data_IF_941749268940
#
_entry.id   IF_941749268940
#
_cell.length_a   1.000
_cell.length_b   1.000
_cell.length_c   1.000
_cell.angle_alpha   90.00
_cell.angle_beta   90.00
_cell.angle_gamma   90.00
#
_symmetry.space_group_name_H-M   'P 1'
#
loop_
_entity.id
_entity.type
_entity.pdbx_description
1 polymer ?
#
# COMPACT_ATOMS: atom_id res chain seq x y z
N UNK A 1 55.86 -2.35 29.73
CA UNK A 1 54.99 -3.18 29.05
C UNK A 1 54.45 -4.67 29.74
N UNK A 2 53.29 -5.26 29.12
CA UNK A 2 51.85 -5.03 28.93
C UNK A 2 50.84 -4.87 29.91
N UNK A 3 50.02 -3.99 30.02
CA UNK A 3 48.71 -3.58 30.65
C UNK A 3 47.86 -4.89 29.90
N UNK A 4 46.82 -5.29 31.67
CA UNK A 4 45.89 -5.86 31.42
C UNK A 4 45.14 -5.05 31.26
N UNK A 5 44.58 -5.45 30.05
CA UNK A 5 43.68 -4.87 29.26
C UNK A 5 42.08 -5.18 29.77
N UNK A 6 41.08 -3.97 30.37
CA UNK A 6 39.73 -4.53 30.40
C UNK A 6 39.53 -5.09 30.63
N UNK A 7 38.65 -6.42 30.88
CA UNK A 7 37.34 -7.10 30.52
C UNK A 7 36.01 -5.96 30.92
N UNK A 8 35.91 -5.15 30.02
CA UNK A 8 34.55 -4.33 29.76
C UNK A 8 33.66 -5.65 29.47
N UNK A 9 32.72 -6.40 30.02
CA UNK A 9 31.60 -7.11 30.17
C UNK A 9 30.90 -6.01 29.83
N UNK A 10 30.43 -5.98 28.10
CA UNK A 10 29.53 -5.25 27.77
C UNK A 10 27.85 -5.80 27.83
N UNK A 11 27.55 -6.49 28.88
CA UNK A 11 26.13 -6.58 28.86
C UNK A 11 25.50 -5.89 28.10
N UNK A 12 25.27 -6.40 26.94
CA UNK A 12 23.99 -5.21 26.06
C UNK A 12 22.53 -5.51 26.72
N UNK A 13 22.35 -4.89 28.29
CA UNK A 13 20.47 -4.88 28.31
C UNK A 13 20.34 -4.36 26.69
N UNK A 14 19.79 -5.88 26.02
CA UNK A 14 18.64 -6.07 25.28
C UNK A 14 17.64 -5.61 26.20
N UNK A 15 17.31 -4.88 26.43
CA UNK A 15 15.82 -4.11 26.70
C UNK A 15 15.10 -5.13 25.86
N UNK A 16 14.89 -6.21 26.18
CA UNK A 16 13.44 -6.50 25.29
C UNK A 16 12.29 -5.53 25.81
N UNK A 17 12.09 -4.51 25.15
CA UNK A 17 10.28 -3.99 25.31
C UNK A 17 9.65 -4.98 24.92
N UNK A 18 8.87 -5.47 25.70
CA UNK A 18 7.91 -6.55 25.29
C UNK A 18 6.94 -4.97 25.31
N UNK A 19 6.54 -4.83 24.00
CA UNK A 19 5.51 -4.69 23.81
C UNK A 19 4.41 -5.26 24.18
N UNK A 20 3.65 -4.62 25.51
CA UNK A 20 2.42 -5.41 25.66
C UNK A 20 1.74 -5.60 24.51
N UNK A 21 1.01 -6.24 24.17
CA UNK A 21 -0.14 -6.91 23.54
C UNK A 21 -1.08 -6.24 24.31
N UNK A 22 -2.02 -5.56 23.62
CA UNK A 22 -2.88 -4.86 23.60
C UNK A 22 -4.20 -5.38 24.53
N UNK A 23 -4.44 -4.64 25.37
CA UNK A 23 -5.59 -5.38 26.40
C UNK A 23 -6.95 -5.64 25.53
N UNK A 24 -7.53 -6.91 26.19
CA UNK A 24 -8.78 -7.50 25.57
C UNK A 24 -9.69 -6.30 25.18
N UNK A 25 -9.96 -5.43 26.10
CA UNK A 25 -10.87 -4.69 26.28
C UNK A 25 -10.20 -3.14 25.22
N UNK A 26 -9.03 -2.75 25.06
CA UNK A 26 -9.02 -2.47 24.38
C UNK A 26 -9.10 -2.45 22.80
N UNK A 27 -8.59 -3.55 22.60
CA UNK A 27 -9.16 -4.80 21.17
C UNK A 27 -10.72 -4.70 21.19
N UNK A 28 -11.43 -5.07 22.31
CA UNK A 28 -12.80 -5.07 22.49
C UNK A 28 -13.67 -3.39 22.11
N UNK A 29 -13.19 -2.65 22.30
CA UNK A 29 -13.28 -1.01 22.05
C UNK A 29 -12.90 -0.65 20.47
N UNK A 30 -11.65 -1.05 19.84
CA UNK A 30 -11.39 -1.46 18.45
C UNK A 30 -11.89 -2.46 17.87
N UNK A 31 -12.93 -3.51 17.85
CA UNK A 31 -14.04 -4.46 17.85
C UNK A 31 -14.83 -3.53 17.21
N UNK A 32 -15.69 -2.44 18.00
CA UNK A 32 -16.61 -2.00 17.90
C UNK A 32 -17.04 -0.92 16.60
N UNK A 33 -15.81 -0.72 16.23
CA UNK A 33 -15.70 0.66 15.74
C UNK A 33 -15.18 0.23 14.18
N UNK A 34 -13.82 -0.76 13.61
CA UNK A 34 -13.68 -1.04 12.68
C UNK A 34 -14.60 -1.81 11.55
N UNK A 35 -16.02 -1.18 11.72
CA UNK A 35 -16.91 -1.84 10.91
C UNK A 35 -18.31 -0.58 10.60
N UNK A 36 -17.68 0.52 11.30
CA UNK A 36 -19.31 1.50 11.62
C UNK A 36 -19.38 2.31 10.14
N UNK A 37 -18.74 2.47 8.97
CA UNK A 37 -19.17 2.24 8.17
C UNK A 37 -18.02 1.14 7.09
N UNK A 38 -18.92 0.82 6.45
CA UNK A 38 -18.64 -0.56 5.48
C UNK A 38 -18.14 0.61 4.27
N UNK A 39 -17.21 0.35 4.39
CA UNK A 39 -15.72 0.95 3.25
C UNK A 39 -15.65 -0.07 2.47
N UNK A 40 -16.49 -0.21 1.57
CA UNK A 40 -16.61 -1.01 0.48
C UNK A 40 -14.82 -0.15 -0.25
N UNK A 41 -13.51 -1.13 -0.55
CA UNK A 41 -12.45 -0.92 -1.40
C UNK A 41 -12.38 -2.06 -2.11
N UNK A 42 -11.18 -1.75 -3.22
CA UNK A 42 -10.89 -2.84 -3.87
C UNK A 42 -9.31 -3.12 -3.43
N UNK A 43 -8.57 -4.00 -3.68
CA UNK A 43 -7.59 -4.45 -3.41
C UNK A 43 -6.63 -5.30 -4.44
N UNK A 44 -5.55 -5.66 -4.56
CA UNK A 44 -4.34 -6.53 -5.70
C UNK A 44 -4.01 -7.75 -4.55
N UNK A 45 -4.28 -9.03 -5.00
CA UNK A 45 -3.44 -9.95 -4.63
C UNK A 45 -2.19 -10.26 -5.69
N UNK A 46 -1.12 -10.29 -4.65
CA UNK A 46 0.00 -10.15 -4.58
C UNK A 46 0.80 -11.30 -4.38
N UNK A 47 0.22 -12.45 -3.69
CA UNK A 47 0.41 -14.06 -3.73
C UNK A 47 -0.89 -14.46 -2.97
N UNK A 48 -0.32 -15.83 -2.87
CA UNK A 48 -1.15 -16.52 -2.29
C UNK A 48 -2.04 -16.54 -0.92
N UNK A 49 -1.21 -15.58 -0.28
CA UNK A 49 -1.42 -15.36 1.35
C UNK A 49 -1.57 -13.41 1.22
N UNK A 50 -1.77 -12.87 0.09
CA UNK A 50 -1.14 -11.57 0.11
C UNK A 50 -2.39 -10.89 -0.09
N UNK A 51 -2.97 -9.21 0.09
CA UNK A 51 -3.55 -8.27 -0.93
C UNK A 51 -2.39 -7.43 -0.37
N UNK A 52 -2.69 -6.26 -1.39
CA UNK A 52 -1.98 -5.04 -1.75
C UNK A 52 -3.70 -4.03 -1.33
N UNK A 53 -3.54 -2.89 -0.58
CA UNK A 53 -5.11 -1.88 -0.51
C UNK A 53 -4.47 -0.51 -0.32
N UNK A 54 -5.26 0.01 0.09
CA UNK A 54 -5.12 1.87 1.12
C UNK A 54 -5.36 1.47 2.34
N UNK A 55 -4.49 2.48 3.18
CA UNK A 55 -4.45 2.57 4.82
C UNK A 55 -6.27 3.17 4.84
N UNK A 56 -6.42 4.02 4.26
CA UNK A 56 -7.60 4.88 4.30
C UNK A 56 -8.85 3.91 4.16
N UNK A 57 -8.85 2.68 3.63
CA UNK A 57 -10.02 2.13 3.70
C UNK A 57 -9.99 1.21 5.22
N UNK A 58 -8.77 0.97 6.23
CA UNK A 58 -8.98 0.95 7.20
C UNK A 58 -8.71 2.29 9.25
N UNK A 59 -8.35 3.02 8.14
CA UNK A 59 -7.66 4.20 9.07
C UNK A 59 -8.02 5.85 8.08
N UNK A 60 -8.83 6.32 9.01
CA UNK A 60 -9.06 7.99 8.84
C UNK A 60 -7.61 8.37 8.56
N UNK A 61 -7.40 9.11 7.44
CA UNK A 61 -6.15 10.08 7.17
C UNK A 61 -6.82 11.60 7.85
N UNK A 62 -5.58 12.41 7.88
CA UNK A 62 -6.55 13.82 8.48
C UNK A 62 -6.17 14.79 7.23
N UNK A 63 -7.42 15.77 7.77
CA UNK A 63 -8.35 16.52 6.28
C UNK A 63 -7.44 17.71 6.51
N UNK A 64 -7.16 18.12 7.72
CA UNK A 64 -6.98 19.09 8.20
C UNK A 64 -5.26 19.45 8.12
N UNK A 65 -4.33 19.90 7.51
CA UNK A 65 -3.23 20.47 7.53
C UNK A 65 -2.62 20.85 8.50
N UNK A 66 -2.58 20.32 10.01
CA UNK A 66 -2.13 20.97 11.19
C UNK A 66 -0.24 20.59 11.13
N UNK A 67 0.52 20.88 12.23
CA UNK A 67 1.78 20.66 11.81
C UNK A 67 2.14 19.31 12.86
N UNK A 68 0.61 18.38 12.95
CA UNK A 68 0.76 17.51 13.53
C UNK A 68 0.04 16.23 13.18
N UNK A 69 0.26 16.12 11.60
CA UNK A 69 -0.74 14.72 11.28
C UNK A 69 -0.30 13.53 12.03
N UNK A 70 -1.50 13.19 12.28
CA UNK A 70 -1.35 11.72 12.59
C UNK A 70 -2.59 10.72 12.37
N UNK A 71 -2.25 9.60 11.77
CA UNK A 71 -3.77 8.55 11.38
C UNK A 71 -4.46 8.47 12.30
N UNK A 72 -5.43 8.30 12.37
CA UNK A 72 -6.97 8.13 12.84
C UNK A 72 -7.31 6.93 13.16
N UNK A 73 -7.05 6.17 13.96
CA UNK A 73 -7.73 4.85 13.95
C UNK A 73 -8.52 4.96 15.09
N UNK A 74 -10.26 4.45 14.61
CA UNK A 74 -11.27 5.02 15.59
C UNK A 74 -11.14 6.55 15.96
N UNK A 75 -11.14 7.48 15.79
CA UNK A 75 -11.12 8.53 16.22
C UNK A 75 -9.86 9.01 17.25
N UNK A 76 -9.17 8.12 17.60
CA UNK A 76 -8.06 8.31 18.03
C UNK A 76 -6.54 8.68 17.27
N UNK A 77 -5.68 8.78 17.67
CA UNK A 77 -3.89 8.99 16.84
C UNK A 77 -3.77 7.94 17.17
N UNK A 78 -3.47 6.93 16.19
CA UNK A 78 -2.16 6.55 16.50
C UNK A 78 -0.91 6.78 17.11
N UNK A 79 -0.73 6.06 18.26
CA UNK A 79 0.80 6.24 18.87
C UNK A 79 1.76 5.75 18.40
N UNK A 80 2.78 6.33 18.90
CA UNK A 80 4.27 5.89 18.16
C UNK A 80 4.08 4.30 19.06
N UNK A 81 3.79 4.27 20.71
CA UNK A 81 3.95 3.38 20.94
C UNK A 81 3.67 1.99 20.99
N UNK A 82 2.60 2.04 19.95
CA UNK A 82 1.63 1.04 19.44
C UNK A 82 2.40 0.40 18.32
N UNK A 83 3.35 0.64 17.84
CA UNK A 83 3.69 0.90 16.50
C UNK A 83 5.46 -0.17 16.23
N UNK A 84 5.21 -0.94 15.59
CA UNK A 84 6.07 -1.67 14.73
C UNK A 84 7.26 -1.23 13.96
N UNK A 85 8.05 -0.74 14.00
CA UNK A 85 9.05 0.66 13.77
C UNK A 85 7.69 2.16 13.26
N UNK A 86 7.95 1.96 11.71
CA UNK A 86 7.18 2.88 11.37
C UNK A 86 6.06 2.39 10.75
N UNK A 87 5.14 1.06 10.97
CA UNK A 87 4.37 0.39 10.96
C UNK A 87 3.30 0.13 11.59
N UNK A 88 1.94 0.33 11.87
CA UNK A 88 1.00 -0.17 12.51
C UNK A 88 0.31 -1.50 12.46
N UNK A 89 0.03 -2.43 13.13
CA UNK A 89 0.03 -3.99 12.79
C UNK A 89 -1.12 -4.07 13.51
N UNK A 90 -2.73 -4.87 13.29
CA UNK A 90 -3.46 -4.95 13.60
C UNK A 90 -3.29 -6.99 12.89
N UNK A 91 -3.06 -7.48 14.46
CA UNK A 91 -2.55 -8.83 14.39
C UNK A 91 -4.02 -9.60 15.63
N UNK A 92 -4.86 -8.85 16.01
CA UNK A 92 -5.91 -9.12 16.71
C UNK A 92 -6.97 -9.74 15.97
N UNK A 93 -6.89 -11.39 15.99
CA UNK A 93 -7.96 -11.98 14.91
C UNK A 93 -9.14 -11.90 15.35
N UNK A 94 -10.06 -11.19 16.62
CA UNK A 94 -11.88 -10.73 16.14
C UNK A 94 -11.86 -9.67 15.77
N UNK A 95 -10.52 -9.01 15.54
CA UNK A 95 -10.95 -7.63 14.43
C UNK A 95 -10.12 -8.06 13.38
N UNK A 96 -9.20 -8.44 12.59
CA UNK A 96 -9.02 -8.73 11.26
C UNK A 96 -10.13 -9.72 10.62
N UNK A 97 -10.52 -10.64 11.40
CA UNK A 97 -11.85 -11.14 11.00
C UNK A 97 -12.96 -10.75 10.49
N UNK A 98 -13.02 -9.05 10.91
CA UNK A 98 -14.60 -8.40 10.17
C UNK A 98 -14.25 -7.96 8.77
N UNK A 99 -12.72 -8.06 8.72
CA UNK A 99 -12.13 -7.68 7.14
C UNK A 99 -12.81 -9.26 6.20
N UNK A 100 -14.05 -8.46 5.68
CA UNK A 100 -14.16 -9.78 4.54
C UNK A 100 -13.45 -9.52 2.80
N UNK A 101 -12.70 -10.39 2.13
CA UNK A 101 -12.09 -9.96 0.91
C UNK A 101 -13.22 -11.33 0.21
N UNK A 102 -14.02 -10.71 -0.96
CA UNK A 102 -14.48 -10.97 -2.10
C UNK A 102 -14.22 -11.22 -3.09
N UNK A 103 -14.61 -11.56 -3.71
CA UNK A 103 -14.04 -11.15 -5.61
C UNK A 103 -15.64 -10.82 -6.62
N UNK A 104 -15.52 -10.12 -6.99
CA UNK A 104 -17.00 -9.37 -8.06
C UNK A 104 -18.57 -9.58 -7.30
N UNK A 105 -19.15 -9.97 -8.14
CA UNK A 105 -20.30 -10.61 -8.51
C UNK A 105 -20.98 -11.29 -6.80
N UNK A 106 -20.10 -11.95 -6.53
CA UNK A 106 -20.39 -12.77 -5.18
C UNK A 106 -21.04 -12.26 -3.60
N UNK A 107 -20.18 -10.86 -3.52
CA UNK A 107 -20.68 -9.83 -2.49
C UNK A 107 -21.99 -9.89 -2.00
N UNK A 108 -22.62 -9.62 -3.09
CA UNK A 108 -24.13 -9.54 -3.05
C UNK A 108 -25.34 -10.27 -2.64
N UNK A 109 -24.65 -11.45 -3.40
CA UNK A 109 -25.28 -12.55 -3.48
C UNK A 109 -25.30 -13.66 -2.45
N UNK A 110 -24.62 -13.79 -1.45
CA UNK A 110 -24.42 -14.56 -0.38
C UNK A 110 -24.03 -15.77 -0.39
N UNK A 111 -23.36 -15.79 -1.80
CA UNK A 111 -22.56 -16.75 -1.39
C UNK A 111 -21.75 -17.28 -2.04
N UNK A 112 -20.59 -16.37 -1.59
CA UNK A 112 -18.84 -16.05 -1.18
C UNK A 112 -18.43 -17.15 -0.05
N UNK A 113 -17.71 -17.61 -0.66
CA UNK A 113 -16.55 -18.05 0.22
C UNK A 113 -15.49 -16.89 0.47
N UNK A 114 -16.00 -15.91 1.79
CA UNK A 114 -15.28 -14.76 2.32
C UNK A 114 -14.15 -15.18 2.74
N UNK A 115 -12.96 -14.81 2.40
CA UNK A 115 -11.45 -15.31 2.63
C UNK A 115 -11.16 -13.93 4.25
N UNK A 116 -11.07 -14.40 5.21
CA UNK A 116 -10.47 -14.21 6.15
C UNK A 116 -9.16 -13.47 6.35
N UNK A 117 -9.04 -12.31 6.85
CA UNK A 117 -8.24 -11.44 7.35
C UNK A 117 -7.54 -12.19 8.56
N UNK A 118 -6.25 -12.62 8.55
CA UNK A 118 -5.34 -12.79 10.12
C UNK A 118 -4.46 -11.45 10.67
N UNK A 119 -4.32 -11.05 9.39
CA UNK A 119 -2.89 -9.31 9.83
C UNK A 119 -3.04 -8.23 8.97
N UNK A 120 -3.44 -7.22 9.54
CA UNK A 120 -3.55 -6.00 8.82
C UNK A 120 -2.15 -5.36 9.25
N UNK A 121 -1.27 -4.60 8.02
CA UNK A 121 -0.47 -3.70 8.20
C UNK A 121 -0.48 -2.38 7.52
N UNK A 122 -1.18 -1.60 8.09
CA UNK A 122 -0.84 -0.25 7.82
C UNK A 122 0.46 0.32 7.42
N UNK A 123 0.86 0.48 5.95
CA UNK A 123 2.43 0.96 6.13
C UNK A 123 2.72 1.88 6.34
N UNK A 124 4.13 2.88 7.18
CA UNK A 124 4.08 4.15 7.51
C UNK A 124 3.16 4.86 8.07
N UNK A 125 2.26 3.94 8.82
CA UNK A 125 1.01 4.74 9.62
C UNK A 125 1.55 5.64 10.88
N UNK A 126 3.09 4.64 11.27
CA UNK A 126 3.25 5.86 12.51
C UNK A 126 4.81 6.98 12.18
N UNK A 127 4.72 7.29 11.19
CA UNK A 127 5.90 8.30 10.36
C UNK A 127 5.19 9.36 11.37
N UNK A 128 5.83 10.36 11.96
CA UNK A 128 5.64 11.69 12.30
C UNK A 128 5.50 12.41 10.83
N UNK A 129 4.64 12.74 10.72
CA UNK A 129 4.39 13.80 9.20
C UNK A 129 4.71 15.29 8.98
N UNK A 130 5.61 16.04 8.32
CA UNK A 130 5.58 17.28 8.23
C UNK A 130 4.91 17.48 8.06
N UNK A 131 4.01 19.04 7.52
CA UNK A 131 2.99 19.34 6.65
C UNK A 131 3.14 19.67 5.46
N UNK A 132 4.30 19.27 4.92
CA UNK A 132 4.85 18.76 3.57
C UNK A 132 5.03 17.42 3.32
N UNK A 133 5.21 16.74 3.88
CA UNK A 133 4.94 15.42 3.52
C UNK A 133 4.00 14.53 2.89
N UNK A 134 3.99 13.70 2.56
CA UNK A 134 2.78 12.63 2.04
C UNK A 134 2.62 11.42 2.66
N UNK A 135 1.65 11.42 2.83
CA UNK A 135 0.97 10.64 3.48
C UNK A 135 1.13 8.92 2.77
N UNK A 136 1.61 8.33 3.34
CA UNK A 136 1.63 6.73 2.44
C UNK A 136 0.38 5.99 2.53
N UNK A 137 -0.34 5.91 2.09
CA UNK A 137 -1.58 5.08 1.90
C UNK A 137 -1.68 3.85 1.44
N UNK A 138 -0.86 3.04 1.65
CA UNK A 138 -0.97 1.57 1.70
C UNK A 138 -1.11 0.49 2.76
N UNK A 139 -1.85 -0.35 2.27
CA UNK A 139 -1.86 -1.68 3.13
C UNK A 139 -1.74 -2.89 3.04
N UNK A 140 -1.03 -3.91 3.33
CA UNK A 140 -0.94 -5.19 3.05
C UNK A 140 -1.58 -5.88 4.23
N UNK A 141 -2.54 -6.78 3.63
CA UNK A 141 -3.28 -8.02 4.09
C UNK A 141 -2.85 -9.38 4.32
N UNK A 142 -2.79 -10.02 5.34
CA UNK A 142 -2.17 -11.89 5.40
C UNK A 142 -3.31 -12.24 5.64
N UNK A 143 -3.64 -13.17 4.77
CA UNK A 143 -5.21 -13.66 4.54
C UNK A 143 -4.73 -14.84 5.74
N UNK A 144 -5.96 -15.41 6.42
CA UNK A 144 -5.75 -16.59 7.36
C UNK A 144 -5.55 -18.07 6.90
N UNK A 145 -5.70 -18.48 5.45
CA UNK A 145 -5.78 -19.34 4.53
C UNK A 145 -5.55 -19.08 3.13
N UNK A 146 -5.06 -19.65 2.14
CA UNK A 146 -4.22 -19.60 1.19
C UNK A 146 -5.13 -19.31 0.23
N UNK A 147 -5.36 -18.29 -0.98
CA UNK A 147 -6.26 -18.06 -1.98
C UNK A 147 -6.38 -19.15 -2.72
N UNK A 148 -6.97 -20.41 -3.10
CA UNK A 148 -7.26 -21.06 -4.45
C UNK A 148 -7.04 -20.76 -5.80
N UNK A 149 -5.78 -20.32 -6.23
CA UNK A 149 -5.31 -19.75 -6.91
C UNK A 149 -5.45 -20.78 -8.17
N UNK A 150 -6.10 -20.15 -9.23
CA UNK A 150 -6.49 -21.14 -10.67
C UNK A 150 -6.81 -19.91 -11.95
N UNK A 151 -7.20 -20.28 -12.78
CA UNK A 151 -7.21 -19.47 -14.02
C UNK A 151 -8.08 -17.99 -13.73
N UNK A 152 -9.00 -17.44 -12.92
CA UNK A 152 -9.36 -16.65 -12.77
C UNK A 152 -8.83 -15.96 -11.77
N UNK A 153 -8.37 -16.45 -10.38
CA UNK A 153 -7.37 -16.17 -9.23
C UNK A 153 -6.45 -16.54 -9.15
N UNK A 154 -5.29 -15.39 -9.65
CA UNK A 154 -4.22 -15.23 -9.59
C UNK A 154 -3.04 -14.16 -9.13
N UNK A 155 -2.06 -14.16 -8.37
CA UNK A 155 -0.94 -12.75 -7.45
C UNK A 155 -0.73 -12.20 -9.27
N UNK A 156 -0.33 -11.02 -8.75
CA UNK A 156 -0.04 -10.09 -9.68
C UNK A 156 1.25 -10.10 -9.29
N UNK A 157 2.24 -9.61 -10.25
CA UNK A 157 3.64 -9.78 -9.68
C UNK A 157 4.00 -8.22 -8.91
N UNK A 158 4.77 -7.63 -7.83
CA UNK A 158 4.79 -6.41 -7.34
C UNK A 158 6.44 -5.11 -7.98
N UNK A 159 5.93 -4.66 -8.17
CA UNK A 159 7.62 -3.93 -8.44
C UNK A 159 8.61 -3.80 -8.14
N UNK A 160 9.64 -4.41 -7.45
CA UNK A 160 10.93 -4.17 -6.50
C UNK A 160 11.79 -3.18 -7.16
N UNK A 161 12.17 -2.71 -8.27
CA UNK A 161 13.43 -1.42 -8.11
C UNK A 161 12.52 -0.48 -9.16
N UNK A 162 11.37 -0.97 -9.73
CA UNK A 162 11.28 -0.37 -11.24
C UNK A 162 10.47 1.15 -11.86
N UNK A 163 10.33 1.61 -10.15
CA UNK A 163 9.90 3.62 -10.62
C UNK A 163 11.09 3.97 -11.27
N UNK A 164 12.46 3.76 -11.56
CA UNK A 164 13.00 4.39 -12.81
C UNK A 164 11.85 4.78 -14.30
N UNK A 165 11.48 3.34 -14.66
CA UNK A 165 10.61 2.84 -15.37
C UNK A 165 9.81 4.17 -15.84
N UNK A 166 8.50 4.18 -14.92
CA UNK A 166 7.65 5.22 -14.99
C UNK A 166 8.58 6.80 -14.78
N UNK A 167 9.40 7.12 -13.74
CA UNK A 167 9.96 8.14 -13.91
C UNK A 167 10.27 8.75 -15.09
N UNK A 168 11.33 7.61 -15.68
CA UNK A 168 12.33 8.14 -17.06
C UNK A 168 11.07 8.21 -18.01
N UNK A 169 9.54 7.82 -18.04
CA UNK A 169 8.92 7.70 -18.88
C UNK A 169 8.16 9.16 -18.78
N UNK A 170 8.35 10.34 -17.51
CA UNK A 170 6.95 10.98 -17.39
C UNK A 170 8.45 12.53 -17.58
N UNK A 171 9.88 12.21 -17.41
CA UNK A 171 10.66 12.57 -17.28
C UNK A 171 11.36 13.49 -19.27
N UNK A 172 11.05 11.89 -19.75
CA UNK A 172 11.23 11.82 -21.34
C UNK A 172 10.08 13.11 -21.90
N UNK A 173 9.26 12.81 -21.26
CA UNK A 173 7.47 13.19 -21.56
C UNK A 173 7.51 15.03 -21.50
N UNK A 174 8.46 15.28 -20.85
CA UNK A 174 8.41 16.22 -20.22
C UNK A 174 9.83 17.39 -20.86
N UNK A 175 10.33 16.78 -21.51
CA UNK A 175 11.66 17.29 -22.37
C UNK A 175 11.39 17.45 -23.66
N UNK A 176 10.85 16.61 -24.48
CA UNK A 176 10.07 17.00 -25.75
C UNK A 176 9.04 17.81 -25.71
N UNK A 177 9.00 18.08 -26.87
CA UNK A 177 7.40 18.92 -27.14
C UNK A 177 6.20 18.04 -26.86
N UNK A 178 4.94 18.74 -26.44
CA UNK A 178 3.56 17.60 -25.84
C UNK A 178 3.14 17.39 -26.97
N UNK A 179 3.24 17.06 -28.42
CA UNK A 179 2.57 16.71 -30.22
C UNK A 179 3.54 15.31 -30.28
N UNK A 180 4.73 15.44 -29.22
CA UNK A 180 5.97 14.03 -30.40
C UNK A 180 5.70 12.51 -29.51
N UNK A 181 5.01 12.93 -28.14
CA UNK A 181 5.25 11.68 -28.10
C UNK A 181 4.07 10.64 -27.92
N UNK A 182 3.79 10.18 -28.87
CA UNK A 182 3.07 9.15 -29.34
C UNK A 182 3.32 7.96 -29.08
N UNK A 183 3.68 7.60 -27.82
CA UNK A 183 3.62 6.39 -27.30
C UNK A 183 3.91 6.34 -25.78
N UNK A 184 3.37 7.37 -24.87
CA UNK A 184 3.98 7.74 -23.60
C UNK A 184 3.23 6.09 -22.76
N UNK A 185 4.17 6.04 -21.63
CA UNK A 185 3.95 4.65 -20.94
C UNK A 185 2.50 4.99 -20.20
N UNK A 186 1.64 3.48 -20.65
CA UNK A 186 0.21 3.71 -19.95
C UNK A 186 0.50 2.73 -19.08
N UNK A 187 -0.86 2.49 -18.07
CA UNK A 187 -0.83 1.53 -17.26
C UNK A 187 -2.87 1.38 -17.11
N UNK A 188 -2.75 -0.27 -16.82
CA UNK A 188 -4.32 -0.57 -16.64
C UNK A 188 -4.42 -0.26 -14.94
N UNK A 189 -5.65 0.45 -15.32
CA UNK A 189 -6.64 0.41 -13.93
C UNK A 189 -7.36 -0.77 -13.52
N UNK A 190 -7.69 -1.35 -12.60
CA UNK A 190 -8.65 -2.26 -11.89
C UNK A 190 -9.11 -2.34 -10.49
N UNK A 191 -10.55 -2.09 -10.43
CA UNK A 191 -11.38 -1.50 -9.57
C UNK A 191 -12.57 -2.62 -9.98
N UNK A 192 -13.41 -2.36 -8.45
CA UNK A 192 -15.07 -2.26 -8.63
C UNK A 192 -15.98 -1.48 -7.49
N UNK A 193 -15.41 -0.15 -8.14
CA UNK A 193 -15.64 1.13 -7.68
C UNK A 193 -17.43 1.68 -8.59
N UNK A 194 -17.27 2.23 -8.21
CA UNK A 194 -18.56 3.18 -9.08
C UNK A 194 -18.25 3.89 -10.03
N UNK A 195 -19.53 4.31 -11.09
CA UNK A 195 -19.25 5.30 -12.06
C UNK A 195 -20.35 5.90 -12.42
N UNK A 196 -20.45 7.09 -11.51
CA UNK A 196 -21.45 8.38 -11.52
C UNK A 196 -21.26 8.63 -12.37
N UNK A 197 -22.56 9.46 -13.29
CA UNK A 197 -22.35 10.30 -14.66
C UNK A 197 -21.77 11.32 -14.08
N UNK A 198 -21.21 12.38 -14.85
CA UNK A 198 -20.30 13.75 -14.97
C UNK A 198 -20.58 14.10 -13.57
N UNK A 199 -22.72 14.33 -13.47
CA UNK A 199 -23.09 15.34 -12.98
C UNK A 199 -23.64 14.83 -12.10
N UNK A 200 -23.35 13.89 -11.38
CA UNK A 200 -23.79 13.05 -10.14
C UNK A 200 -22.99 13.03 -9.46
N UNK A 201 -23.48 12.83 -7.51
CA UNK A 201 -22.54 12.73 -6.75
C UNK A 201 -22.32 10.96 -6.99
N UNK A 202 -21.21 10.80 -6.00
CA UNK A 202 -20.69 9.64 -6.20
C UNK A 202 -21.65 8.72 -5.59
N UNK A 203 -22.09 9.27 -4.43
CA UNK A 203 -22.95 8.45 -3.73
C UNK A 203 -24.66 8.07 -4.27
N UNK A 204 -24.94 8.49 -5.68
CA UNK A 204 -26.31 8.24 -6.72
C UNK A 204 -25.83 7.07 -7.04
N UNK A 205 -24.60 6.30 -7.15
CA UNK A 205 -24.55 4.92 -7.28
C UNK A 205 -24.90 3.84 -6.69
N UNK A 206 -25.63 3.13 -7.56
CA UNK A 206 -26.59 1.79 -6.74
C UNK A 206 -25.44 0.99 -6.16
N UNK A 207 -25.36 0.09 -4.83
CA UNK A 207 -24.53 -0.85 -4.66
C UNK A 207 -24.87 -2.16 -5.62
N UNK A 208 -25.24 -2.09 -6.82
CA UNK A 208 -25.23 -3.14 -7.45
C UNK A 208 -23.76 -2.88 -8.58
N UNK A 209 -23.36 -1.69 -8.88
CA UNK A 209 -22.16 -1.52 -9.26
C UNK A 209 -20.86 -2.10 -8.75
N UNK A 210 -20.79 -1.85 -7.43
CA UNK A 210 -19.30 -2.58 -6.93
C UNK A 210 -19.49 -4.14 -6.89
N UNK A 211 -20.43 -5.04 -7.92
CA UNK A 211 -20.20 -6.37 -8.54
C UNK A 211 -19.57 -6.58 -9.34
N UNK A 212 -18.88 -5.83 -10.53
CA UNK A 212 -18.03 -5.65 -11.79
C UNK A 212 -17.23 -5.03 -11.62
N UNK A 213 -15.93 -5.93 -11.97
CA UNK A 213 -14.22 -5.38 -12.01
C UNK A 213 -14.83 -4.32 -13.30
N UNK A 214 -14.50 -2.97 -12.69
CA UNK A 214 -13.97 -1.56 -13.95
C UNK A 214 -12.43 -1.71 -14.09
N UNK A 215 -11.92 -1.41 -15.71
CA UNK A 215 -11.05 -1.34 -15.99
C UNK A 215 -11.06 -0.60 -17.13
N UNK A 216 -9.90 0.51 -16.92
CA UNK A 216 -9.53 1.34 -18.50
C UNK A 216 -7.83 1.65 -17.74
N UNK A 217 -7.46 2.38 -18.84
CA UNK A 217 -6.08 3.06 -19.68
C UNK A 217 -5.81 4.18 -19.05
N UNK A 218 -4.60 4.43 -17.91
CA UNK A 218 -4.42 5.48 -17.09
C UNK A 218 -2.95 5.65 -18.02
N UNK A 219 -2.63 6.95 -18.11
CA UNK A 219 -1.45 7.77 -18.53
C UNK A 219 -1.01 8.23 -16.99
N UNK A 220 0.07 8.41 -16.64
CA UNK A 220 0.77 8.75 -15.66
C UNK A 220 1.34 10.38 -16.39
N UNK A 221 0.96 11.28 -15.71
CA UNK A 221 1.06 12.73 -15.72
C UNK A 221 2.42 13.29 -15.00
N UNK A 222 2.48 13.29 -14.17
CA UNK A 222 3.54 13.10 -12.86
C UNK A 222 3.59 12.16 -11.67
N UNK A 223 4.68 12.50 -11.64
CA UNK A 223 6.05 11.31 -10.28
C UNK A 223 6.31 12.26 -9.45
N UNK A 224 5.60 12.33 -8.18
CA UNK A 224 6.19 13.14 -6.76
C UNK A 224 7.16 12.31 -6.48
N UNK A 225 8.23 12.95 -5.64
CA UNK A 225 9.14 12.71 -4.13
C UNK A 225 8.49 13.99 -3.62
N UNK A 226 8.71 13.36 -2.25
CA UNK A 226 8.59 14.60 -1.38
C UNK A 226 9.98 14.69 -0.98
N UNK A 227 10.45 15.78 -0.62
CA UNK A 227 11.98 15.74 0.00
C UNK A 227 11.68 16.13 1.36
N UNK A 228 12.18 15.40 2.64
CA UNK A 228 12.22 15.54 3.82
C UNK A 228 12.94 16.89 3.74
N UNK A 229 12.30 18.06 4.39
CA UNK A 229 12.82 19.07 4.78
C UNK A 229 13.98 19.70 5.63
N UNK A 230 14.53 18.75 6.47
CA UNK A 230 15.88 18.62 7.80
C UNK A 230 17.01 18.12 7.03
N UNK A 231 16.30 17.15 6.33
CA UNK A 231 17.84 15.75 5.89
C UNK A 231 18.04 16.40 4.47
N UNK A 232 17.38 17.12 3.78
CA UNK A 232 18.17 17.28 2.02
C UNK A 232 17.56 15.82 1.60
N UNK A 233 17.25 14.79 1.95
CA UNK A 233 17.13 13.59 1.34
C UNK A 233 15.54 13.81 0.64
N UNK A 234 15.24 13.09 -0.29
CA UNK A 234 13.75 12.38 -1.18
C UNK A 234 13.45 12.14 0.15
N UNK A 235 12.06 12.26 0.10
CA UNK A 235 11.37 11.02 0.71
C UNK A 235 11.22 9.18 0.12
N UNK A 236 11.24 8.74 0.65
CA UNK A 236 11.27 7.79 -0.11
C UNK A 236 10.08 7.14 -0.76
N UNK A 237 8.93 8.10 -0.31
CA UNK A 237 7.85 7.82 -0.74
C UNK A 237 7.12 8.35 -2.33
N UNK A 238 6.88 7.86 -2.90
CA UNK A 238 6.82 8.04 -4.53
C UNK A 238 4.78 8.06 -4.90
N UNK A 239 4.91 8.98 -5.31
CA UNK A 239 3.35 9.48 -5.76
C UNK A 239 3.13 9.76 -7.16
N UNK A 240 2.09 8.98 -8.07
CA UNK A 240 2.41 9.00 -9.32
C UNK A 240 0.98 9.33 -9.67
N UNK A 241 0.65 10.37 -10.10
CA UNK A 241 -0.96 11.02 -10.80
C UNK A 241 -0.93 10.95 -12.22
N UNK A 242 -2.04 10.41 -12.17
CA UNK A 242 -2.22 9.93 -13.59
C UNK A 242 -3.87 9.97 -14.12
N UNK A 243 -4.13 9.86 -15.73
CA UNK A 243 -5.33 10.17 -15.79
C UNK A 243 -6.01 9.31 -16.62
N UNK A 244 -7.43 8.45 -16.83
CA UNK A 244 -7.84 7.98 -17.66
C UNK A 244 -7.32 9.02 -19.60
N UNK A 245 -7.17 7.75 -20.43
CA UNK A 245 -6.71 8.09 -21.31
C UNK A 245 -7.54 8.78 -22.55
N UNK A 246 -8.72 7.85 -22.08
CA UNK A 246 -10.39 8.16 -22.85
C UNK A 246 -11.19 9.29 -22.32
N UNK A 247 -10.21 10.03 -21.12
CA UNK A 247 -10.55 10.62 -20.64
C UNK A 247 -12.05 11.25 -20.10
N UNK A 248 -12.75 9.49 -19.89
CA UNK A 248 -14.06 9.42 -20.03
C UNK A 248 -14.33 8.65 -18.33
N UNK A 249 -13.05 8.39 -17.83
CA UNK A 249 -13.26 7.04 -16.65
C UNK A 249 -12.47 8.28 -15.33
N UNK A 250 -12.62 7.81 -14.29
CA UNK A 250 -12.36 8.31 -13.10
C UNK A 250 -12.41 7.43 -12.43
N UNK A 251 -11.65 6.72 -11.17
CA UNK A 251 -11.80 6.14 -9.66
C UNK A 251 -12.51 6.86 -9.11
N UNK A 252 -13.60 6.06 -8.62
CA UNK A 252 -14.58 6.73 -7.53
C UNK A 252 -14.99 5.44 -5.89
N UNK A 253 -16.22 5.70 -5.61
CA UNK A 253 -16.18 5.42 -4.33
C UNK A 253 -16.17 3.41 -4.19
N UNK A 254 -15.44 2.95 -3.72
CA UNK A 254 -14.49 1.56 -3.80
C UNK A 254 -13.85 1.51 -4.72
N UNK A 255 -13.26 2.27 -5.74
CA UNK A 255 -11.90 1.83 -6.18
C UNK A 255 -10.66 1.98 -5.43
N UNK A 256 -10.79 3.07 -4.45
CA UNK A 256 -9.96 2.53 -3.15
C UNK A 256 -9.23 1.69 -2.81
N UNK A 257 -7.60 1.84 -2.58
CA UNK A 257 -6.77 0.59 -2.88
C UNK A 257 -6.91 -0.64 -4.38
N UNK A 258 -7.58 0.11 -5.10
CA UNK A 258 -7.75 -1.07 -6.82
C UNK A 258 -6.14 -0.65 -7.60
N UNK A 259 -5.74 -1.74 -8.19
CA UNK A 259 -4.36 -1.55 -8.35
C UNK A 259 -4.22 -1.07 -9.99
N UNK A 260 -3.39 0.03 -9.91
CA UNK A 260 -2.94 0.05 -11.56
C UNK A 260 -1.24 -0.71 -11.57
N UNK A 261 -1.61 -1.05 -13.07
CA UNK A 261 -0.68 -2.29 -13.43
C UNK A 261 -0.21 -2.38 -14.60
N UNK A 262 1.29 -3.01 -15.22
CA UNK A 262 1.74 -2.87 -16.26
C UNK A 262 1.86 -4.16 -16.60
N UNK A 263 2.04 -4.66 -17.88
CA UNK A 263 2.95 -5.86 -18.58
C UNK A 263 4.53 -5.60 -18.45
N UNK A 264 5.22 -6.22 -17.19
CA UNK A 264 6.65 -5.80 -17.24
C UNK A 264 7.41 -7.38 -17.66
N UNK A 265 8.09 -7.82 -17.96
CA UNK A 265 8.79 -8.72 -18.43
C UNK A 265 7.88 -9.87 -19.00
N UNK A 266 6.89 -9.33 -19.39
CA UNK A 266 5.55 -10.53 -19.81
C UNK A 266 4.67 -10.98 -19.13
N UNK A 267 5.11 -10.24 -17.47
CA UNK A 267 3.98 -10.31 -16.51
C UNK A 267 2.99 -8.70 -15.60
N UNK A 268 2.12 -9.11 -15.81
CA UNK A 268 1.17 -8.23 -14.78
C UNK A 268 1.80 -7.73 -13.70
N UNK A 269 2.39 -6.66 -13.62
CA UNK A 269 2.77 -6.21 -12.41
C UNK A 269 2.13 -4.70 -12.21
N UNK A 270 1.76 -5.06 -10.44
CA UNK A 270 1.43 -3.61 -10.11
C UNK A 270 2.60 -2.87 -9.52
N UNK A 271 2.18 -1.51 -10.35
CA UNK A 271 3.39 -0.36 -10.17
C UNK A 271 2.44 0.65 -9.05
N UNK A 272 1.26 0.43 -8.90
CA UNK A 272 0.66 2.07 -8.21
C UNK A 272 -0.71 1.08 -7.45
N UNK A 273 -0.82 1.64 -6.43
CA UNK A 273 -2.25 1.83 -5.54
C UNK A 273 -3.22 2.97 -5.61
N UNK A 274 -4.37 3.07 -5.65
CA UNK A 274 -5.08 4.21 -6.01
C UNK A 274 -5.44 4.72 -4.16
N UNK A 275 -5.20 6.11 -4.39
CA UNK A 275 -4.95 6.92 -2.79
C UNK A 275 -6.08 7.99 -2.79
N UNK A 276 -6.06 8.56 -4.06
CA UNK A 276 -7.10 10.14 -3.88
C UNK A 276 -7.55 9.70 -5.26
N UNK A 277 -8.55 10.08 -5.44
CA UNK A 277 -9.14 10.80 -6.66
C UNK A 277 -10.16 11.98 -6.51
N UNK A 278 -10.50 12.65 -7.82
CA UNK A 278 -10.88 13.73 -8.06
C UNK A 278 -12.40 13.62 -8.02
N UNK A 279 -12.86 12.39 -7.79
CA UNK A 279 -14.69 11.93 -7.80
C UNK A 279 -15.21 12.46 -7.01
N UNK A 280 -14.78 12.41 -5.67
CA UNK A 280 -15.90 13.42 -4.94
C UNK A 280 -15.99 14.77 -5.55
N UNK A 281 -14.69 15.81 -5.87
CA UNK A 281 -15.06 16.86 -6.51
C UNK A 281 -15.73 17.21 -7.63
N UNK A 282 -16.46 16.00 -8.26
CA UNK A 282 -17.42 16.14 -9.49
C UNK A 282 -16.05 16.61 -10.27
N UNK A 283 -15.06 16.51 -10.25
CA UNK A 283 -14.03 16.98 -11.69
C UNK A 283 -13.67 15.47 -12.23
N UNK A 284 -14.37 15.40 -13.61
CA UNK A 284 -14.52 14.66 -13.98
C UNK A 284 -13.57 14.97 -15.55
N UNK A 285 -13.86 13.80 -16.30
CA UNK A 285 -13.69 13.64 -17.88
C UNK A 285 -11.77 14.37 -18.46
N UNK A 286 -11.83 15.00 -18.81
CA UNK A 286 -10.21 15.71 -18.82
C UNK A 286 -9.60 16.82 -17.28
N UNK A 287 -10.72 16.76 -16.77
CA UNK A 287 -9.87 17.59 -15.34
C UNK A 287 -10.02 16.46 -14.42
N UNK A 288 -9.96 14.78 -14.63
CA UNK A 288 -9.77 14.11 -13.60
C UNK A 288 -9.14 13.85 -13.30
N UNK A 289 -8.24 13.32 -12.12
CA UNK A 289 -7.17 13.32 -11.47
C UNK A 289 -7.12 11.82 -10.24
N UNK A 290 -5.92 11.12 -10.81
CA UNK A 290 -6.19 9.98 -9.88
C UNK A 290 -4.58 10.10 -9.55
N UNK A 291 -4.51 9.84 -7.97
CA UNK A 291 -3.49 9.80 -7.46
C UNK A 291 -3.49 8.53 -7.07
N UNK A 292 -1.98 7.81 -7.05
CA UNK A 292 -1.74 6.25 -6.68
C UNK A 292 -0.54 6.45 -5.97
N UNK A 293 -0.05 5.81 -4.73
CA UNK A 293 0.99 5.09 -4.35
C UNK A 293 2.17 4.07 -4.88
N UNK A 294 3.00 4.74 -5.33
CA UNK A 294 3.68 3.84 -5.94
C UNK A 294 4.72 2.65 -5.37
N UNK A 295 3.99 1.25 -5.80
CA UNK A 295 4.54 0.17 -5.22
C UNK A 295 5.70 -0.18 -4.98
N UNK A 296 6.48 0.16 -6.02
CA UNK A 296 8.05 0.68 -5.78
C UNK A 296 8.75 1.05 -4.63
N UNK A 297 7.90 1.96 -3.89
CA UNK A 297 8.27 3.00 -3.12
C UNK A 297 8.48 2.29 -1.55
N UNK A 298 7.94 1.54 -1.21
CA UNK A 298 7.99 0.37 -0.07
C UNK A 298 8.28 -1.31 -0.58
N UNK A 299 9.32 -1.40 -1.39
CA UNK A 299 9.47 -2.85 -1.23
C UNK A 299 9.88 -3.51 -0.49
N UNK A 300 10.60 -2.82 0.34
CA UNK A 300 11.47 -3.68 1.64
C UNK A 300 10.30 -3.99 2.26
N UNK A 301 8.68 -3.67 2.10
CA UNK A 301 7.81 -3.99 3.43
C UNK A 301 6.67 -5.49 3.08
N UNK A 302 6.75 -5.62 2.02
CA UNK A 302 6.44 -6.89 1.20
C UNK A 302 7.59 -8.30 1.17
N UNK A 303 8.44 -7.95 0.99
CA UNK A 303 9.79 -8.62 1.12
C UNK A 303 9.97 -8.99 2.66
N UNK A 304 9.86 -8.29 3.54
CA UNK A 304 9.84 -8.27 5.05
C UNK A 304 8.82 -9.27 5.54
N UNK A 305 7.15 -8.92 5.10
CA UNK A 305 6.55 -9.50 6.01
C UNK A 305 5.59 -10.62 4.90
N UNK A 306 5.97 -10.06 3.51
CA UNK A 306 5.32 -11.28 2.72
C UNK A 306 6.51 -11.93 2.37
N UNK A 307 7.38 -12.12 2.21
CA UNK A 307 8.52 -12.64 1.77
C UNK A 307 8.79 -12.72 -0.08
N UNK A 308 7.94 -11.52 -0.21
CA UNK A 308 8.02 -10.93 -1.84
C UNK A 308 8.90 -10.31 -1.91
N UNK A 309 10.14 -10.76 -2.51
CA UNK A 309 11.64 -9.97 -2.74
C UNK A 309 12.12 -10.28 -4.11
N UNK A 310 12.74 -8.77 -4.64
CA UNK A 310 12.97 -8.87 -5.61
C UNK A 310 14.84 -9.73 -5.55
N UNK A 311 14.93 -10.02 -6.80
CA UNK A 311 16.37 -11.20 -6.92
C UNK A 311 17.40 -10.69 -6.65
N UNK A 312 17.79 -9.03 -6.34
CA UNK A 312 18.72 -8.15 -5.96
C UNK A 312 19.25 -8.43 -4.55
N UNK A 313 17.65 -8.73 -3.47
CA UNK A 313 17.76 -8.98 -2.10
C UNK A 313 18.76 -10.26 -1.60
N UNK A 314 18.44 -11.65 -2.81
CA UNK A 314 18.86 -12.58 -2.30
C UNK A 314 20.26 -12.95 -2.53
N UNK A 315 21.31 -11.85 -2.71
CA UNK A 315 22.70 -11.95 -2.93
C UNK A 315 23.25 -11.42 -1.55
N UNK A 316 22.41 -10.86 -0.69
CA UNK A 316 23.01 -10.09 0.59
C UNK A 316 22.53 -10.74 1.51
N UNK A 317 21.74 -11.52 2.12
CA UNK A 317 21.01 -12.67 3.00
C UNK A 317 21.73 -13.98 2.74
N UNK A 318 22.41 -14.29 1.84
CA UNK A 318 23.17 -15.72 1.28
C UNK A 318 24.51 -15.44 1.72
N UNK A 319 25.59 -14.07 1.31
CA UNK A 319 26.56 -13.47 1.56
C UNK A 319 26.86 -13.13 3.36
N UNK A 320 25.44 -12.71 3.95
CA UNK A 320 25.53 -12.76 5.68
C UNK A 320 25.88 -13.84 6.36
N UNK A 321 25.00 -15.27 5.40
CA UNK A 321 24.86 -16.52 5.81
C UNK A 321 26.58 -16.92 5.93
N UNK A 322 26.88 -16.59 4.75
CA UNK A 322 28.56 -17.42 4.58
C UNK A 322 29.32 -16.79 5.16
N UNK A 323 29.33 -15.42 5.29
CA UNK A 323 30.32 -14.99 6.17
C UNK A 323 29.74 -15.01 7.42
N UNK A 324 29.14 -15.20 8.51
CA UNK A 324 28.65 -15.78 9.63
C UNK A 324 29.37 -17.03 9.78
N UNK A 325 29.20 -17.97 8.55
CA UNK A 325 29.64 -19.49 8.44
C UNK A 325 31.47 -19.48 8.40
N UNK A 326 31.65 -18.89 7.69
CA UNK A 326 33.43 -18.27 7.85
C UNK A 326 34.02 -17.52 8.87
N UNK A 327 33.10 -16.94 10.03
CA UNK A 327 34.00 -16.57 10.71
C UNK A 327 33.48 -17.14 11.88
N UNK A 328 32.65 -18.57 11.80
CA UNK A 328 32.79 -19.91 13.53
C UNK A 328 33.62 -20.57 12.56
N UNK A 329 33.75 -20.86 11.00
CA UNK A 329 34.64 -21.92 10.85
C UNK A 329 36.70 -21.28 11.08
N UNK A 330 36.66 -20.00 11.31
CA UNK A 330 38.18 -19.58 11.24
C UNK A 330 38.18 -19.51 12.92
N UNK A 331 37.43 -19.36 13.70
CA UNK A 331 37.50 -19.10 14.89
C UNK A 331 37.38 -20.66 15.86
N UNK A 332 38.06 -21.40 15.29
CA UNK A 332 38.00 -23.18 15.87
C UNK A 332 39.66 -23.15 15.40
#
# INVERSE_FOLDING_TARGET
MNEKLFLLMLISTVSFIECDKLSKEENENRLETCGQKMQTCSGTVISSRHVLTATHCFASLPENMNRFLKIMMNDKPIEKKDCTGSDYIIDDLEVAKKVSIGTGKSIQQGKTQSYLVKKIWLISACRKFESHESLVDLTLLEMENDFPLNSRLRPACVSGDSFHTIEMAVIRNHLESMSDVAGGVTMDFYGYGTQPAVNEPESSSSLAEFQYEQTWVIQPQFVFRSKTPKSGKYSEEQLILARSTSEKSVACAGDSGGGATRVINGRTTLVGVISQTSCREMLREAAALELYVAVASKSEKWCEYGGICSGSWRINQVLVGIIVFISYLINE
#
